data_IF_711367466223
#
_entry.id   IF_711367466223
#
_cell.length_a   1.000
_cell.length_b   1.000
_cell.length_c   1.000
_cell.angle_alpha   90.00
_cell.angle_beta   90.00
_cell.angle_gamma   90.00
#
_symmetry.space_group_name_H-M   'P 1'
#
loop_
_entity.id
_entity.type
_entity.pdbx_description
1 polymer ?
#
# COMPACT_ATOMS: atom_id res chain seq x y z
N UNK A 1 44.74 -33.97 -6.48
CA UNK A 1 45.60 -32.60 -6.45
C UNK A 1 45.38 -32.00 -7.86
N UNK A 2 44.70 -30.71 -8.08
CA UNK A 2 43.62 -29.82 -7.13
C UNK A 2 42.72 -29.08 -7.69
N UNK A 3 41.83 -28.50 -7.66
CA UNK A 3 41.33 -28.08 -5.90
C UNK A 3 40.26 -27.11 -6.60
N UNK A 4 39.12 -27.38 -5.58
CA UNK A 4 37.44 -26.72 -5.81
C UNK A 4 37.86 -25.39 -5.84
N UNK A 5 37.54 -24.15 -7.04
CA UNK A 5 37.23 -22.69 -6.85
C UNK A 5 36.27 -22.75 -6.36
N UNK A 6 36.19 -22.50 -4.73
CA UNK A 6 35.05 -21.99 -3.80
C UNK A 6 34.98 -20.61 -4.38
N UNK A 7 33.49 -19.93 -4.71
CA UNK A 7 33.61 -19.07 -5.45
C UNK A 7 33.13 -17.90 -4.01
N UNK A 8 34.33 -17.07 -3.56
CA UNK A 8 34.81 -16.20 -2.45
C UNK A 8 33.45 -15.19 -2.77
N UNK A 9 32.33 -15.49 -1.74
CA UNK A 9 31.45 -14.56 -1.51
C UNK A 9 31.83 -13.17 -0.71
N UNK A 10 31.87 -12.02 -1.52
CA UNK A 10 32.27 -11.11 -0.37
C UNK A 10 31.23 -10.50 0.45
N UNK A 11 31.20 -10.17 1.82
CA UNK A 11 30.14 -9.93 2.49
C UNK A 11 29.93 -8.39 1.94
N UNK A 12 28.81 -8.40 1.32
CA UNK A 12 27.62 -7.11 1.37
C UNK A 12 27.67 -6.54 2.36
N UNK A 13 28.43 -5.41 2.97
CA UNK A 13 27.67 -4.25 3.88
C UNK A 13 26.58 -4.25 3.48
N UNK A 14 25.65 -4.10 4.64
CA UNK A 14 24.44 -3.09 4.54
C UNK A 14 24.59 -1.61 4.83
N UNK A 15 23.87 -0.90 3.19
CA UNK A 15 23.85 0.18 3.32
C UNK A 15 23.21 1.26 4.52
N UNK A 16 22.87 2.30 4.15
CA UNK A 16 22.31 3.02 5.13
C UNK A 16 20.49 2.64 5.05
N UNK A 17 19.97 3.35 5.98
CA UNK A 17 18.61 2.95 6.06
C UNK A 17 18.00 3.51 4.79
N UNK A 18 16.78 2.35 4.49
CA UNK A 18 15.76 2.99 3.83
C UNK A 18 15.36 4.73 4.09
N UNK A 19 14.81 4.59 5.44
CA UNK A 19 14.53 6.05 5.92
C UNK A 19 15.71 7.27 5.52
N UNK A 20 16.67 6.99 6.04
CA UNK A 20 18.02 8.18 6.22
C UNK A 20 18.24 8.45 4.38
N UNK A 21 17.81 7.49 3.16
CA UNK A 21 17.81 7.80 2.02
C UNK A 21 16.73 8.64 1.54
N UNK A 22 15.51 8.75 2.36
CA UNK A 22 14.77 8.86 1.95
C UNK A 22 14.76 10.59 2.71
N UNK A 23 15.23 10.55 3.63
CA UNK A 23 15.56 11.92 4.00
C UNK A 23 16.74 12.66 3.36
N UNK A 24 17.32 12.18 2.84
CA UNK A 24 18.61 13.33 2.32
C UNK A 24 17.90 13.19 1.00
N UNK A 25 17.22 12.47 0.22
CA UNK A 25 15.92 12.93 -1.01
C UNK A 25 15.42 13.98 -0.81
N UNK A 26 14.76 14.24 0.47
CA UNK A 26 13.99 15.18 1.16
C UNK A 26 12.63 14.83 0.92
N UNK A 27 12.36 13.20 0.47
CA UNK A 27 11.03 12.92 0.04
C UNK A 27 10.56 11.92 1.44
N UNK A 28 10.82 11.82 2.39
CA UNK A 28 10.32 11.14 3.17
C UNK A 28 8.95 10.96 3.63
N UNK A 29 8.61 12.26 3.62
CA UNK A 29 7.40 12.83 4.19
C UNK A 29 6.02 12.39 2.90
N UNK A 30 6.61 12.70 1.30
CA UNK A 30 5.53 12.31 0.12
C UNK A 30 5.63 10.86 0.39
N UNK A 31 6.87 10.02 0.52
CA UNK A 31 6.93 8.66 0.38
C UNK A 31 5.91 7.91 1.08
N UNK A 32 5.90 8.46 2.18
CA UNK A 32 5.30 7.30 3.81
C UNK A 32 3.80 7.83 3.67
N UNK A 33 3.03 9.06 3.13
CA UNK A 33 1.86 9.38 2.62
C UNK A 33 1.19 8.50 1.57
N UNK A 34 2.05 8.62 0.33
CA UNK A 34 2.39 7.59 -0.60
C UNK A 34 1.78 6.26 -0.11
N UNK A 35 2.71 5.47 0.56
CA UNK A 35 2.93 4.16 1.20
C UNK A 35 2.23 3.54 1.93
N UNK A 36 1.65 4.51 3.08
CA UNK A 36 0.14 4.46 3.46
C UNK A 36 -0.78 4.03 3.12
N UNK A 37 -1.39 5.10 2.02
CA UNK A 37 -2.33 4.78 1.01
C UNK A 37 -2.18 3.75 -0.05
N UNK A 38 -1.40 3.23 -0.28
CA UNK A 38 -1.03 1.88 -1.33
C UNK A 38 -1.36 0.65 0.00
N UNK A 39 -0.74 0.68 1.23
CA UNK A 39 -1.57 -0.83 1.96
C UNK A 39 -2.73 -0.52 2.26
N UNK A 40 -3.32 0.83 2.23
CA UNK A 40 -4.71 0.71 2.85
C UNK A 40 -5.59 0.05 1.31
N UNK A 41 -5.17 0.75 0.42
CA UNK A 41 -5.96 0.50 -0.93
C UNK A 41 -6.18 -1.08 -1.08
N UNK A 42 -4.50 -1.35 -1.43
CA UNK A 42 -4.36 -3.21 -1.45
C UNK A 42 -5.05 -3.82 -0.53
N UNK A 43 -5.13 -3.54 0.81
CA UNK A 43 -5.55 -4.20 1.73
C UNK A 43 -7.00 -4.45 1.23
N UNK A 44 -7.95 -3.35 0.76
CA UNK A 44 -9.23 -3.31 0.12
C UNK A 44 -9.43 -4.27 -1.00
N UNK A 45 -8.65 -3.94 -2.08
CA UNK A 45 -8.49 -4.97 -3.04
C UNK A 45 -8.46 -6.68 -2.93
N UNK A 46 -7.47 -6.63 -2.04
CA UNK A 46 -7.23 -8.39 -1.78
C UNK A 46 -8.34 -8.87 -0.63
N UNK A 47 -9.28 -8.30 0.13
CA UNK A 47 -10.59 -8.18 0.92
C UNK A 47 -11.82 -8.44 -0.23
N UNK A 48 -11.67 -7.62 -1.10
CA UNK A 48 -12.53 -7.48 -2.67
C UNK A 48 -12.36 -8.98 -2.98
N UNK A 49 -11.85 -8.82 -3.65
CA UNK A 49 -11.04 -10.70 -4.27
C UNK A 49 -11.62 -11.63 -3.73
N UNK A 50 -10.85 -11.84 -2.23
CA UNK A 50 -11.51 -13.06 -1.07
C UNK A 50 -12.59 -13.04 -1.19
N UNK A 51 -13.69 -12.24 -1.39
CA UNK A 51 -15.31 -12.16 -1.35
C UNK A 51 -16.14 -12.25 -2.32
N UNK A 52 -15.13 -12.30 -3.80
CA UNK A 52 -15.65 -12.50 -4.54
C UNK A 52 -16.32 -10.79 -5.25
N UNK A 53 -16.62 -9.92 -4.30
CA UNK A 53 -16.89 -8.55 -4.59
C UNK A 53 -16.23 -7.95 -5.84
N UNK A 54 -16.86 -7.39 -6.96
CA UNK A 54 -16.34 -7.07 -8.66
C UNK A 54 -16.42 -5.29 -7.91
N UNK A 55 -15.78 -4.35 -8.65
CA UNK A 55 -15.44 -3.22 -8.54
C UNK A 55 -16.85 -2.43 -9.14
N UNK A 56 -17.85 -3.02 -9.76
CA UNK A 56 -19.33 -2.70 -10.01
C UNK A 56 -19.74 -3.11 -8.53
N UNK A 57 -19.86 -4.16 -7.87
CA UNK A 57 -20.75 -4.00 -6.84
C UNK A 57 -20.51 -3.05 -5.86
N UNK A 58 -18.88 -3.23 -5.21
CA UNK A 58 -18.48 -2.76 -4.39
C UNK A 58 -18.58 -0.60 -4.44
N UNK A 59 -18.56 -0.30 -5.89
CA UNK A 59 -19.07 0.86 -6.07
C UNK A 59 -20.53 1.55 -5.90
N UNK A 60 -21.30 0.21 -6.20
CA UNK A 60 -22.54 0.51 -5.53
C UNK A 60 -23.11 0.59 -3.96
N UNK A 61 -22.11 -0.72 -2.84
CA UNK A 61 -22.12 -0.31 -1.40
C UNK A 61 -21.83 0.48 -1.20
N UNK A 62 -20.73 1.57 -2.14
CA UNK A 62 -19.97 2.57 -1.61
C UNK A 62 -20.86 3.80 -2.08
N UNK A 63 -22.28 3.83 -2.86
CA UNK A 63 -23.05 4.84 -3.18
C UNK A 63 -22.33 5.72 -4.12
N UNK A 64 -21.11 5.29 -4.90
CA UNK A 64 -20.44 6.24 -5.44
C UNK A 64 -20.00 5.34 -7.06
N UNK A 65 -19.44 6.72 -7.63
CA UNK A 65 -19.26 5.92 -9.45
C UNK A 65 -18.08 5.05 -9.73
N UNK A 66 -18.00 4.25 -10.86
CA UNK A 66 -16.43 3.46 -10.49
C UNK A 66 -15.49 4.67 -10.35
N UNK A 67 -15.46 5.10 -11.10
CA UNK A 67 -14.06 6.29 -11.17
C UNK A 67 -13.76 6.78 -9.57
N UNK A 68 -14.63 6.95 -8.38
CA UNK A 68 -14.87 7.46 -7.41
C UNK A 68 -13.88 6.29 -6.77
N UNK A 69 -14.65 4.96 -6.89
CA UNK A 69 -13.58 3.98 -6.73
C UNK A 69 -12.45 3.40 -7.12
N UNK A 70 -12.63 4.19 -8.57
CA UNK A 70 -11.24 3.43 -9.16
C UNK A 70 -9.56 4.54 -8.11
N UNK A 71 -9.83 5.60 -8.16
CA UNK A 71 -9.30 6.68 -7.02
C UNK A 71 -8.90 6.25 -5.83
N UNK A 72 -10.02 5.71 -5.23
CA UNK A 72 -9.75 4.94 -3.96
C UNK A 72 -9.11 4.02 -3.69
N UNK A 73 -8.48 3.16 -4.59
CA UNK A 73 -8.13 2.10 -5.18
C UNK A 73 -6.92 1.88 -5.70
N UNK A 74 -6.26 3.50 -5.94
CA UNK A 74 -5.40 4.30 -6.78
C UNK A 74 -4.58 4.26 -6.11
N UNK A 75 -3.62 4.26 -5.11
CA UNK A 75 -2.16 4.91 -4.18
C UNK A 75 -1.96 5.93 -4.93
N UNK A 76 -1.29 6.12 -6.45
CA UNK A 76 -0.76 7.43 -7.04
C UNK A 76 -2.31 8.37 -7.56
N UNK A 77 -3.47 8.30 -7.72
CA UNK A 77 -4.57 9.21 -7.73
C UNK A 77 -5.13 9.71 -6.62
N UNK A 78 -5.16 11.07 -6.30
CA UNK A 78 -6.11 12.06 -5.70
C UNK A 78 -5.94 11.60 -4.23
N UNK A 79 -6.52 12.70 -3.45
CA UNK A 79 -6.83 12.88 -1.94
C UNK A 79 -8.03 11.90 -2.04
N UNK A 80 -7.70 10.83 -0.78
CA UNK A 80 -8.84 10.15 -0.28
C UNK A 80 -9.21 10.80 1.01
N UNK A 81 -10.24 10.59 1.30
CA UNK A 81 -10.60 10.96 3.06
C UNK A 81 -10.69 9.80 3.69
N UNK A 82 -10.33 9.77 5.48
CA UNK A 82 -10.60 8.67 6.29
C UNK A 82 -11.70 7.88 6.04
N UNK A 83 -12.93 9.02 6.23
CA UNK A 83 -14.38 8.73 5.73
C UNK A 83 -14.61 8.26 5.29
N UNK A 84 -14.38 7.72 3.38
CA UNK A 84 -14.27 7.33 2.73
C UNK A 84 -13.43 5.64 2.46
N UNK A 85 -12.15 6.19 3.12
CA UNK A 85 -11.64 4.81 3.53
C UNK A 85 -12.36 3.35 4.56
N UNK A 86 -12.73 4.25 5.18
CA UNK A 86 -13.30 3.89 6.70
C UNK A 86 -15.04 2.79 6.09
N UNK A 87 -15.60 3.61 5.04
CA UNK A 87 -16.89 3.42 4.27
C UNK A 87 -16.26 1.85 3.33
N UNK A 88 -15.21 1.84 2.60
CA UNK A 88 -14.45 0.94 1.79
C UNK A 88 -14.58 -0.39 2.61
N UNK A 89 -13.40 -0.19 3.90
CA UNK A 89 -13.05 -0.70 5.09
C UNK A 89 -14.34 -2.10 5.51
N UNK A 90 -15.48 -1.05 5.67
CA UNK A 90 -16.60 -1.26 6.47
C UNK A 90 -17.49 -2.62 5.17
N UNK A 91 -17.59 -1.87 4.06
CA UNK A 91 -18.14 -2.74 2.88
C UNK A 91 -17.56 -4.07 2.28
N UNK A 92 -16.58 -4.09 2.81
CA UNK A 92 -15.72 -5.76 2.60
C UNK A 92 -15.37 -6.14 4.48
N UNK A 93 -16.33 -6.01 5.61
CA UNK A 93 -16.26 -6.39 6.33
C UNK A 93 -15.22 -6.44 7.59
N UNK A 94 -14.54 -4.87 6.89
CA UNK A 94 -13.07 -4.94 7.92
C UNK A 94 -13.76 -3.21 8.35
N UNK A 95 -12.64 -3.17 9.64
CA UNK A 95 -12.23 -1.98 9.78
C UNK A 95 -11.24 -1.23 10.02
N UNK A 96 -11.00 -0.01 9.56
CA UNK A 96 -9.63 0.79 9.88
C UNK A 96 -9.34 1.34 11.34
N UNK A 97 -8.10 0.76 11.31
CA UNK A 97 -7.38 1.37 12.64
C UNK A 97 -6.39 2.15 12.19
N UNK A 98 -6.13 3.68 12.95
CA UNK A 98 -5.22 4.05 12.80
C UNK A 98 -4.48 4.78 13.49
N UNK A 99 -3.12 4.70 14.03
CA UNK A 99 -2.48 5.05 15.44
C UNK A 99 -2.01 6.56 15.11
N UNK A 100 -1.90 7.10 16.06
CA UNK A 100 -0.21 8.47 16.04
C UNK A 100 1.01 8.06 16.45
N UNK A 101 1.75 7.77 15.85
CA UNK A 101 3.31 7.61 16.47
C UNK A 101 3.88 8.95 17.40
#
# INVERSE_FOLDING_TARGET
>A
MTENAETRREPGRPGQLFEDFLEEQGTREETTERAIKRVIAFQIAEAMKAQNISKAEMARRLETSRSQLDRLLDPDDGNVTIATLTRAARAVGRSLKLELG
#
